data_IF_359608664917
#
_entry.id   IF_359608664917
#
_cell.length_a   1.000
_cell.length_b   1.000
_cell.length_c   1.000
_cell.angle_alpha   90.00
_cell.angle_beta   90.00
_cell.angle_gamma   90.00
#
_symmetry.space_group_name_H-M   'P 1'
#
loop_
_entity.id
_entity.type
_entity.pdbx_description
1 polymer ?
#
# COMPACT_ATOMS: atom_id res chain seq x y z
N UNK A 1 10.32 -6.58 -11.14
CA UNK A 1 9.83 -7.48 -12.56
C UNK A 1 8.74 -7.05 -13.30
N UNK A 2 8.60 -6.93 -14.17
CA UNK A 2 7.29 -6.47 -15.16
C UNK A 2 6.40 -7.56 -15.25
N UNK A 3 6.91 -8.27 -15.20
CA UNK A 3 5.49 -9.75 -15.04
C UNK A 3 4.98 -9.82 -13.89
N UNK A 4 5.78 -9.44 -12.35
CA UNK A 4 4.47 -9.27 -11.33
C UNK A 4 3.91 -8.06 -10.84
N UNK A 5 4.12 -6.89 -11.84
CA UNK A 5 3.07 -5.53 -12.22
C UNK A 5 2.19 -6.02 -12.85
N UNK A 6 2.46 -6.77 -14.06
CA UNK A 6 1.48 -7.26 -14.80
C UNK A 6 0.48 -7.88 -14.06
N UNK A 7 0.79 -9.28 -13.34
CA UNK A 7 -0.31 -10.13 -12.63
C UNK A 7 -0.53 -9.46 -11.53
N UNK A 8 -0.21 -8.73 -11.20
CA UNK A 8 -0.85 -7.60 -10.22
C UNK A 8 -1.97 -6.99 -10.63
N UNK A 9 -1.94 -6.08 -11.65
CA UNK A 9 -3.20 -5.57 -12.43
C UNK A 9 -3.87 -6.21 -12.90
N UNK A 10 -3.85 -7.57 -13.58
CA UNK A 10 -4.46 -8.43 -13.79
C UNK A 10 -5.84 -9.34 -12.96
N UNK A 11 -4.90 -9.46 -11.69
CA UNK A 11 -5.17 -9.92 -10.31
C UNK A 11 -6.78 -9.31 -9.87
N UNK A 12 -6.18 -7.61 -9.65
CA UNK A 12 -6.82 -6.63 -9.41
C UNK A 12 -7.99 -6.34 -10.42
N UNK A 13 -8.04 -6.64 -11.52
CA UNK A 13 -8.88 -6.22 -12.71
C UNK A 13 -9.90 -7.49 -12.72
N UNK A 14 -9.48 -8.89 -12.50
CA UNK A 14 -10.63 -9.78 -11.96
C UNK A 14 -11.07 -9.97 -10.97
N UNK A 15 -10.46 -9.49 -9.57
CA UNK A 15 -11.04 -9.72 -8.72
C UNK A 15 -12.19 -8.12 -8.77
N UNK A 16 -12.12 -6.99 -9.09
CA UNK A 16 -12.86 -5.97 -9.53
C UNK A 16 -14.16 -6.77 -10.32
N UNK A 17 -13.72 -7.30 -11.48
CA UNK A 17 -14.74 -7.76 -12.43
C UNK A 17 -15.96 -9.08 -11.74
N UNK A 18 -15.14 -9.76 -10.61
CA UNK A 18 -16.06 -10.83 -9.46
C UNK A 18 -16.97 -10.12 -8.77
N UNK A 19 -16.39 -8.64 -8.20
CA UNK A 19 -17.28 -8.41 -7.36
C UNK A 19 -18.42 -7.70 -7.81
N UNK A 20 -18.22 -7.62 -8.86
CA UNK A 20 -20.10 -6.59 -10.21
C UNK A 20 -19.97 -5.60 -9.79
N UNK A 21 -19.20 -5.09 -9.16
CA UNK A 21 -19.27 -3.15 -8.92
C UNK A 21 -19.57 -2.62 -10.11
N UNK A 22 -20.46 -2.96 -10.69
CA UNK A 22 -21.44 -2.83 -12.15
C UNK A 22 -21.95 -1.16 -11.78
N UNK A 23 -22.05 -0.16 -10.88
CA UNK A 23 -22.62 0.72 -10.84
C UNK A 23 -21.92 1.86 -10.14
N UNK A 24 -20.91 1.84 -10.01
CA UNK A 24 -19.37 2.65 -10.19
C UNK A 24 -18.44 2.66 -9.98
N UNK A 25 -17.42 3.74 -10.05
CA UNK A 25 -16.11 3.10 -10.03
C UNK A 25 -15.36 2.99 -9.16
N UNK A 26 -15.00 1.68 -8.72
CA UNK A 26 -14.25 1.07 -7.32
C UNK A 26 -12.93 1.91 -7.07
N UNK A 27 -13.00 2.33 -5.73
CA UNK A 27 -11.53 2.90 -5.17
C UNK A 27 -10.96 1.46 -4.57
N UNK A 28 -9.53 1.82 -5.19
CA UNK A 28 -8.89 0.96 -4.51
C UNK A 28 -7.27 1.19 -3.94
N UNK A 29 -7.13 1.08 -2.97
CA UNK A 29 -6.38 1.71 -1.92
C UNK A 29 -5.03 0.79 -2.27
N UNK A 30 -3.89 1.55 -3.01
CA UNK A 30 -2.46 0.62 -3.13
C UNK A 30 -1.50 1.09 -2.14
N UNK A 31 -0.67 0.10 -1.18
CA UNK A 31 -0.29 -0.08 0.18
C UNK A 31 1.19 -0.54 -1.13
N UNK A 32 2.29 0.14 -1.25
CA UNK A 32 3.33 -0.84 -1.69
C UNK A 32 4.94 0.31 -0.99
N UNK A 33 5.84 -0.51 -0.24
CA UNK A 33 6.95 0.00 -0.37
C UNK A 33 8.00 0.38 -1.11
N UNK A 34 7.46 0.15 -2.71
CA UNK A 34 8.19 0.96 -4.11
C UNK A 34 7.59 1.79 -4.79
N UNK A 35 7.87 2.97 -4.55
CA UNK A 35 6.93 4.22 -5.25
C UNK A 35 6.86 4.40 -6.85
N UNK A 36 8.11 3.40 -7.38
CA UNK A 36 7.82 2.98 -8.67
C UNK A 36 6.90 2.32 -9.17
N UNK A 37 6.45 1.65 -8.72
CA UNK A 37 5.35 0.71 -9.17
C UNK A 37 4.12 1.64 -9.38
N UNK A 38 3.88 2.67 -8.55
CA UNK A 38 2.89 3.81 -7.88
C UNK A 38 2.25 3.80 -9.23
N UNK A 39 2.99 4.61 -9.75
CA UNK A 39 2.22 5.44 -11.19
C UNK A 39 1.84 4.53 -12.49
N UNK A 40 2.55 2.92 -12.37
CA UNK A 40 2.45 2.34 -13.42
C UNK A 40 1.26 1.30 -12.96
N UNK A 41 0.69 0.85 -11.58
CA UNK A 41 -0.30 0.54 -11.31
C UNK A 41 -1.34 1.40 -11.93
N UNK A 42 -1.05 2.67 -11.09
CA UNK A 42 -2.37 3.48 -11.39
C UNK A 42 -3.01 4.01 -12.80
N UNK A 43 -1.80 4.43 -13.96
CA UNK A 43 -1.56 4.53 -14.99
C UNK A 43 -2.62 3.12 -16.07
N UNK A 44 -2.18 1.69 -15.20
CA UNK A 44 -3.20 0.27 -16.15
C UNK A 44 -4.67 0.65 -15.29
N UNK A 45 -4.57 0.96 -14.23
CA UNK A 45 -6.08 0.71 -13.92
C UNK A 45 -7.09 2.23 -13.43
N UNK A 46 -6.02 3.10 -14.07
CA UNK A 46 -7.26 4.62 -14.17
C UNK A 46 -8.28 4.45 -14.78
N UNK A 47 -9.16 3.55 -16.05
CA UNK A 47 -9.95 3.34 -16.71
C UNK A 47 -11.18 2.34 -15.91
N UNK A 48 -10.40 1.61 -15.18
CA UNK A 48 -10.93 0.35 -14.23
C UNK A 48 -11.46 0.98 -12.71
N UNK A 49 -10.90 1.62 -12.24
CA UNK A 49 -10.78 1.99 -10.68
C UNK A 49 -10.22 3.53 -10.02
N UNK A 50 -10.41 3.63 -9.26
CA UNK A 50 -10.05 5.40 -8.73
C UNK A 50 -8.70 4.69 -7.79
N UNK A 51 -7.52 4.90 -7.93
CA UNK A 51 -6.52 4.61 -7.39
C UNK A 51 -6.17 5.41 -6.62
N UNK A 52 -6.29 4.98 -5.06
CA UNK A 52 -5.84 6.02 -3.77
C UNK A 52 -4.04 5.32 -3.15
N UNK A 53 -3.17 6.46 -2.85
CA UNK A 53 -1.62 5.91 -2.66
C UNK A 53 -2.02 7.24 -1.97
N UNK A 54 -0.85 6.84 -0.33
CA UNK A 54 -0.32 7.68 0.10
C UNK A 54 0.69 8.45 -0.37
N UNK A 55 0.51 9.53 -0.50
CA UNK A 55 1.67 10.48 -1.01
C UNK A 55 1.97 11.35 0.31
N UNK A 56 3.18 10.31 0.41
CA UNK A 56 3.97 10.65 1.91
C UNK A 56 4.68 12.11 1.52
N UNK A 57 5.00 12.31 0.68
CA UNK A 57 6.32 13.72 0.46
C UNK A 57 5.34 14.56 0.27
N UNK A 58 3.93 14.94 0.58
CA UNK A 58 3.16 15.85 0.58
C UNK A 58 3.05 16.21 2.39
N UNK A 59 3.43 15.03 2.86
CA UNK A 59 3.07 15.04 4.56
C UNK A 59 4.87 15.46 5.24
N UNK A 60 5.91 15.55 4.07
CA UNK A 60 7.28 15.72 4.52
C UNK A 60 7.27 17.14 5.22
N UNK A 61 7.63 17.38 6.17
CA UNK A 61 8.43 19.02 6.36
C UNK A 61 9.00 19.63 5.33
N UNK A 62 9.02 20.55 4.67
CA UNK A 62 9.79 21.26 4.18
C UNK A 62 10.75 22.11 5.63
N UNK A 63 10.32 22.21 6.41
CA UNK A 63 10.76 23.19 7.27
C UNK A 63 11.09 22.43 8.69
N UNK A 64 11.88 21.14 8.90
CA UNK A 64 12.47 20.90 10.36
C UNK A 64 11.69 20.70 11.54
N UNK A 65 10.26 20.62 11.08
CA UNK A 65 9.29 20.46 12.84
C UNK A 65 9.48 18.83 12.97
N UNK A 66 10.74 18.64 14.16
CA UNK A 66 11.33 17.40 14.13
C UNK A 66 10.87 16.44 15.07
N UNK A 67 9.52 16.02 14.96
CA UNK A 67 8.62 14.89 15.17
C UNK A 67 8.28 13.80 14.16
N UNK A 68 8.58 14.40 12.62
CA UNK A 68 8.66 13.16 11.91
C UNK A 68 9.82 13.91 10.55
N UNK A 69 10.73 14.37 11.29
CA UNK A 69 12.11 13.86 10.58
C UNK A 69 12.74 13.04 10.61
N UNK A 70 13.35 12.84 10.29
CA UNK A 70 13.82 11.34 9.01
C UNK A 70 14.79 11.24 10.29
N UNK A 71 15.40 11.50 11.71
CA UNK A 71 16.40 11.28 12.15
C UNK A 71 15.95 10.50 13.43
N UNK A 72 14.52 10.26 13.72
CA UNK A 72 14.21 9.21 14.59
C UNK A 72 13.80 7.89 14.03
N UNK A 73 13.41 7.66 12.75
CA UNK A 73 13.30 6.47 12.17
C UNK A 73 13.74 6.02 11.12
N UNK A 74 15.36 6.84 10.95
CA UNK A 74 15.95 6.47 9.87
C UNK A 74 16.83 5.10 10.70
N UNK A 75 16.63 3.85 10.29
CA UNK A 75 17.34 2.86 10.52
C UNK A 75 18.84 3.11 9.80
N UNK A 76 19.89 1.84 10.68
CA UNK A 76 20.90 1.63 9.90
C UNK A 76 20.77 0.85 8.60
N UNK A 77 21.34 0.97 7.85
CA UNK A 77 21.18 0.97 6.05
C UNK A 77 21.13 -0.52 6.07
N UNK A 78 20.86 -1.59 6.63
CA UNK A 78 20.68 -2.43 6.97
C UNK A 78 19.25 -3.06 7.08
N UNK A 79 18.40 -2.35 7.59
CA UNK A 79 16.79 -2.95 7.57
C UNK A 79 15.89 -2.15 6.52
N UNK A 80 16.97 -1.10 5.72
CA UNK A 80 16.09 -0.95 4.31
C UNK A 80 15.97 -1.96 3.47
N UNK A 81 16.61 -2.76 3.48
CA UNK A 81 16.59 -4.41 2.94
C UNK A 81 15.49 -4.72 2.61
N UNK A 82 14.59 -5.16 4.15
CA UNK A 82 13.53 -5.81 4.89
C UNK A 82 12.29 -4.86 5.08
N UNK A 83 12.40 -3.40 4.47
CA UNK A 83 11.30 -2.45 4.84
C UNK A 83 11.02 -1.34 3.97
N UNK A 84 12.05 -1.36 2.62
CA UNK A 84 11.74 -0.42 1.69
C UNK A 84 12.82 0.89 2.36
N UNK A 85 12.51 1.71 1.30
CA UNK A 85 13.35 2.88 1.30
C UNK A 85 12.33 4.00 2.40
N UNK A 86 11.03 3.75 1.99
CA UNK A 86 10.21 4.85 2.69
C UNK A 86 10.28 5.06 4.34
N UNK A 87 10.17 5.92 5.11
CA UNK A 87 9.93 6.13 6.15
C UNK A 87 8.76 5.79 6.88
N UNK A 88 9.41 4.90 8.02
CA UNK A 88 8.36 3.64 8.90
C UNK A 88 7.11 4.38 9.24
N UNK A 89 6.83 5.79 9.58
CA UNK A 89 5.46 6.18 9.96
C UNK A 89 4.47 6.18 8.44
N UNK A 90 5.05 5.92 7.26
CA UNK A 90 4.42 5.49 6.65
C UNK A 90 3.65 4.22 6.27
N UNK A 91 4.05 3.44 6.58
CA UNK A 91 3.65 2.23 7.02
C UNK A 91 2.69 2.25 7.76
N UNK A 92 2.75 2.78 8.92
CA UNK A 92 1.35 3.06 9.90
C UNK A 92 0.30 3.84 9.63
N UNK A 93 0.98 5.02 8.71
CA UNK A 93 -0.51 5.36 8.10
C UNK A 93 -1.53 4.36 7.01
N UNK A 94 -0.32 3.83 6.17
CA UNK A 94 -0.75 2.66 4.92
C UNK A 94 -1.49 1.39 5.51
N UNK A 95 -1.31 1.54 7.00
CA UNK A 95 -2.01 0.03 7.61
C UNK A 95 -3.18 0.66 7.90
N UNK A 96 -3.30 1.49 8.75
CA UNK A 96 -5.02 2.17 8.77
C UNK A 96 -5.83 2.29 7.26
N UNK A 97 -4.99 3.05 6.42
CA UNK A 97 -5.85 2.97 5.11
C UNK A 97 -6.19 1.54 4.73
N UNK A 98 -5.44 0.85 4.87
CA UNK A 98 -5.68 -0.45 4.44
C UNK A 98 -6.72 -1.32 5.38
N UNK A 99 -6.92 -1.17 6.43
CA UNK A 99 -7.79 -1.66 7.43
C UNK A 99 -9.04 -1.16 6.92
N UNK A 100 -9.49 -0.41 6.27
CA UNK A 100 -10.40 0.55 5.64
C UNK A 100 -10.78 0.00 4.66
N UNK A 101 -10.71 -0.86 3.90
CA UNK A 101 -10.56 -1.72 2.78
C UNK A 101 -11.71 -2.91 2.91
N UNK A 102 -12.67 -2.38 2.10
CA UNK A 102 -13.92 -4.03 2.47
C UNK A 102 -13.21 -5.02 2.20
N UNK A 103 -12.10 -4.89 1.08
CA UNK A 103 -11.25 -6.59 1.09
C UNK A 103 -10.12 -6.00 0.27
N UNK A 104 -9.25 -7.38 0.52
CA UNK A 104 -7.48 -7.36 0.76
C UNK A 104 -7.05 -7.94 -0.78
N UNK A 105 -6.47 -7.51 -1.41
CA UNK A 105 -5.85 -8.29 -2.80
C UNK A 105 -4.38 -8.26 -2.18
N UNK A 106 -3.59 -9.09 -1.48
CA UNK A 106 -2.29 -9.22 -0.94
C UNK A 106 -1.39 -10.00 -1.85
N UNK A 107 -0.02 -9.30 -2.02
CA UNK A 107 0.46 -9.94 -2.83
C UNK A 107 1.78 -11.35 -1.97
N UNK A 108 1.49 -12.26 -2.36
CA UNK A 108 2.53 -13.39 -1.79
C UNK A 108 4.19 -13.36 -1.73
N UNK A 109 4.91 -12.45 -0.55
CA UNK A 109 5.87 -11.93 -1.05
C UNK A 109 6.76 -13.57 -0.12
N UNK A 110 8.19 -13.71 -1.44
CA UNK A 110 9.06 -14.14 -0.52
C UNK A 110 9.60 -14.39 0.93
N UNK A 111 9.12 -13.10 1.26
CA UNK A 111 9.94 -12.51 2.90
C UNK A 111 8.55 -12.16 3.73
N UNK A 112 9.07 -12.39 4.79
CA UNK A 112 7.83 -12.87 6.06
C UNK A 112 7.44 -11.66 6.50
N UNK A 113 7.83 -10.56 6.20
CA UNK A 113 7.70 -9.17 6.74
C UNK A 113 6.04 -8.88 5.58
N UNK A 114 6.15 -8.93 4.58
CA UNK A 114 4.73 -8.34 3.96
C UNK A 114 3.76 -9.33 4.30
N UNK A 115 3.78 -10.52 4.54
CA UNK A 115 2.88 -11.67 5.32
C UNK A 115 2.26 -11.00 6.40
N UNK A 116 3.61 -11.21 7.29
CA UNK A 116 2.83 -10.15 8.60
C UNK A 116 2.01 -8.94 8.91
N UNK A 117 2.62 -8.52 8.13
CA UNK A 117 1.90 -7.28 7.72
C UNK A 117 0.31 -7.43 7.25
N UNK A 118 0.14 -7.62 6.45
CA UNK A 118 -0.78 -8.29 6.18
C UNK A 118 -1.89 -9.10 6.85
N UNK A 119 -1.71 -10.01 7.59
CA UNK A 119 -2.29 -10.68 8.93
C UNK A 119 -2.81 -9.69 9.97
N UNK A 120 -1.71 -8.27 10.20
CA UNK A 120 -2.02 -7.16 11.12
C UNK A 120 -3.62 -6.67 10.48
N UNK A 121 -3.19 -6.37 8.89
CA UNK A 121 -4.11 -5.57 8.43
C UNK A 121 -5.75 -6.33 9.34
N UNK A 122 -5.94 -7.30 8.35
CA UNK A 122 -6.52 -8.47 8.48
C UNK A 122 -7.20 -8.52 10.30
N UNK A 123 -6.40 -8.55 10.96
CA UNK A 123 -6.59 -8.40 12.26
C UNK A 123 -7.30 -7.15 13.12
N UNK A 124 -6.85 -6.12 12.88
CA UNK A 124 -7.50 -4.72 12.75
C UNK A 124 -8.84 -4.61 11.94
N UNK A 125 -8.60 -4.97 10.55
CA UNK A 125 -9.93 -4.87 10.04
C UNK A 125 -11.21 -5.81 10.86
N UNK A 126 -10.96 -6.77 11.43
CA UNK A 126 -11.91 -7.91 12.15
C UNK A 126 -12.20 -7.10 13.36
N UNK A 127 -11.36 -6.32 13.85
CA UNK A 127 -11.66 -5.43 15.44
C UNK A 127 -12.49 -4.41 15.29
N UNK A 128 -12.39 -3.77 14.36
CA UNK A 128 -13.14 -2.66 13.78
C UNK A 128 -14.20 -2.82 13.39
N UNK A 129 -14.89 -3.97 12.82
CA UNK A 129 -16.11 -4.58 12.71
C UNK A 129 -16.92 -5.26 13.67
N UNK A 130 -16.57 -4.80 14.76
CA UNK A 130 -17.49 -5.32 16.00
C UNK A 130 -18.77 -4.03 16.50
#
# INVERSE_FOLDING_TARGET
SKRALYAAVSCIERSLHELSLKNAKPRVVLVTDTPAVVRHIKDNLKDFAEVLHFNYNLYRSQNGSDIMSTTYLQLPQMRAKDWGPMPRWVAFVDFFLATCATRAIISGAHRRVATTYAQLIVAMAAANKL
#
